data_IF_104347618326
#
_entry.id   IF_104347618326
#
_cell.length_a   1.000
_cell.length_b   1.000
_cell.length_c   1.000
_cell.angle_alpha   90.00
_cell.angle_beta   90.00
_cell.angle_gamma   90.00
#
_symmetry.space_group_name_H-M   'P 1'
#
loop_
_entity.id
_entity.type
_entity.pdbx_description
1 polymer ?
#
# COMPACT_ATOMS: atom_id res chain seq x y z
N UNK A 1 -23.28 6.16 2.68
CA UNK A 1 -22.07 6.36 3.23
C UNK A 1 -20.89 7.30 2.35
N UNK A 2 -19.96 7.68 2.92
CA UNK A 2 -18.48 7.66 1.94
C UNK A 2 -17.88 7.04 1.56
N UNK A 3 -17.29 7.05 0.06
CA UNK A 3 -16.45 5.62 0.21
C UNK A 3 -15.26 5.99 0.98
N UNK A 4 -14.47 5.19 1.33
CA UNK A 4 -13.22 5.19 2.04
C UNK A 4 -12.20 4.76 0.99
N UNK A 5 -10.76 4.76 0.89
CA UNK A 5 -9.40 5.04 0.23
C UNK A 5 -9.62 3.51 -0.19
N UNK A 6 -9.86 2.33 0.68
CA UNK A 6 -9.79 0.88 0.29
C UNK A 6 -10.99 0.85 -0.73
N UNK A 7 -11.77 1.45 -1.86
CA UNK A 7 -12.18 1.15 -2.96
C UNK A 7 -11.32 1.27 -3.71
N UNK A 8 -9.93 1.44 -3.60
CA UNK A 8 -8.73 1.52 -4.67
C UNK A 8 -7.72 0.42 -4.57
N UNK A 9 -8.26 -0.51 -3.91
CA UNK A 9 -7.95 -2.11 -3.49
C UNK A 9 -8.52 -2.83 -3.60
N UNK A 10 -9.59 -3.00 -4.46
CA UNK A 10 -10.66 -3.95 -4.66
C UNK A 10 -10.67 -3.89 -6.35
N UNK A 11 -11.07 -4.92 -6.31
CA UNK A 11 -10.19 -6.13 -6.52
C UNK A 11 -8.37 -5.90 -6.36
N UNK A 12 -8.45 -6.76 -5.35
CA UNK A 12 -6.70 -6.82 -5.56
C UNK A 12 -5.94 -7.73 -6.55
N UNK A 13 -5.06 -7.07 -6.97
CA UNK A 13 -4.44 -7.91 -8.29
C UNK A 13 -4.62 -8.80 -8.37
N UNK A 14 -4.45 -9.55 -9.56
CA UNK A 14 -4.73 -10.97 -9.96
C UNK A 14 -3.42 -11.82 -10.04
N UNK A 15 -1.95 -10.98 -9.85
CA UNK A 15 -0.88 -10.85 -10.21
C UNK A 15 0.20 -10.04 -9.11
N UNK A 16 1.45 -10.40 -8.20
CA UNK A 16 1.74 -9.65 -7.56
C UNK A 16 2.94 -8.93 -8.06
N UNK A 17 4.01 -9.89 -9.49
CA UNK A 17 5.20 -9.29 -9.52
C UNK A 17 6.22 -8.50 -8.97
N UNK A 18 5.84 -7.52 -9.49
CA UNK A 18 7.11 -6.25 -8.93
C UNK A 18 6.23 -5.47 -7.83
N UNK A 19 4.51 -5.52 -7.88
CA UNK A 19 3.66 -4.37 -7.28
C UNK A 19 3.38 -4.97 -5.53
N UNK A 20 4.94 -5.60 -4.91
CA UNK A 20 5.01 -6.24 -3.01
C UNK A 20 4.30 -7.15 -3.35
N UNK A 21 4.08 -7.65 -2.04
CA UNK A 21 3.79 -8.91 -1.12
C UNK A 21 2.27 -8.87 -1.04
N UNK A 22 1.13 -10.34 -1.21
CA UNK A 22 0.01 -9.77 -0.75
C UNK A 22 -0.30 -9.54 0.40
N UNK A 23 0.62 -9.52 1.70
CA UNK A 23 0.52 -8.99 3.21
C UNK A 23 0.92 -7.71 3.11
N UNK A 24 2.04 -6.86 2.44
CA UNK A 24 1.81 -5.88 2.20
C UNK A 24 0.47 -5.24 1.96
N UNK A 25 0.07 -5.55 0.69
CA UNK A 25 -1.14 -5.14 0.20
C UNK A 25 -2.59 -5.25 1.39
N UNK A 26 -2.63 -6.06 2.06
CA UNK A 26 -3.58 -6.34 3.08
C UNK A 26 -3.38 -5.65 3.73
N UNK A 27 -2.32 -4.89 4.03
CA UNK A 27 -1.96 -3.84 5.58
C UNK A 27 -2.33 -2.44 4.87
N UNK A 28 -1.99 -1.76 3.61
CA UNK A 28 -2.01 -1.02 3.02
C UNK A 28 -3.96 -0.99 3.01
N UNK A 29 -4.87 -1.98 2.36
CA UNK A 29 -5.62 -1.96 2.62
C UNK A 29 -6.53 -1.70 3.71
N UNK A 30 -6.20 -2.26 4.71
CA UNK A 30 -6.70 -2.32 6.10
C UNK A 30 -6.61 -0.72 6.61
N UNK A 31 -4.97 0.17 6.10
CA UNK A 31 -5.24 1.17 6.89
C UNK A 31 -6.06 1.91 5.48
N UNK A 32 -6.22 2.06 4.80
CA UNK A 32 -7.38 2.35 3.56
C UNK A 32 -8.78 2.30 4.09
N UNK A 33 -8.87 1.10 5.07
CA UNK A 33 -10.26 1.41 5.34
C UNK A 33 -10.79 2.84 6.31
N UNK A 34 -9.46 3.08 7.19
CA UNK A 34 -10.14 4.06 8.13
C UNK A 34 -9.82 5.22 7.87
N UNK A 35 -9.59 5.42 6.20
CA UNK A 35 -9.18 6.77 5.84
C UNK A 35 -10.47 7.10 4.54
N UNK A 36 -11.01 8.36 4.63
CA UNK A 36 -11.43 8.80 3.56
C UNK A 36 -11.22 8.72 2.28
N UNK A 37 -11.75 8.63 1.00
CA UNK A 37 -11.49 8.78 -0.59
C UNK A 37 -10.34 10.19 -0.26
N UNK A 38 -9.14 10.38 -1.06
CA UNK A 38 -8.67 11.85 -1.00
C UNK A 38 -9.34 12.53 -2.10
N UNK A 39 -9.08 13.83 -2.10
CA UNK A 39 -9.76 14.40 -3.48
C UNK A 39 -8.33 15.01 -4.35
N UNK A 40 -7.51 14.58 -4.19
CA UNK A 40 -6.41 14.44 -5.27
C UNK A 40 -5.57 13.59 -5.17
N UNK A 41 -4.99 12.93 -6.52
CA UNK A 41 -3.41 12.36 -6.67
C UNK A 41 -2.78 12.55 -6.19
N UNK A 42 -2.06 13.69 -5.70
CA UNK A 42 -1.20 14.43 -4.59
C UNK A 42 -1.57 13.67 -3.55
N UNK A 43 -2.83 14.04 -2.96
CA UNK A 43 -2.69 13.62 -0.98
C UNK A 43 -3.10 11.54 -1.11
N UNK A 44 -3.29 11.05 -2.25
CA UNK A 44 -3.26 9.55 -2.29
C UNK A 44 -1.98 9.51 -2.21
N UNK A 45 -0.98 10.37 -3.21
CA UNK A 45 0.55 9.35 -3.56
C UNK A 45 1.29 9.73 -2.11
N UNK A 46 0.99 11.01 -1.64
CA UNK A 46 1.94 11.40 -0.11
C UNK A 46 1.33 10.80 0.63
N UNK A 47 0.04 9.84 1.12
CA UNK A 47 -0.18 9.16 2.06
C UNK A 47 0.38 7.47 1.38
N UNK A 48 0.22 7.29 0.38
CA UNK A 48 1.00 5.90 -0.16
C UNK A 48 2.61 5.76 0.65
N UNK A 49 3.23 7.01 0.31
CA UNK A 49 4.69 6.72 0.06
C UNK A 49 5.04 7.01 1.93
N UNK A 50 4.30 7.72 2.40
CA UNK A 50 4.14 7.92 3.88
C UNK A 50 4.04 5.85 4.76
N UNK A 51 2.94 5.41 4.00
CA UNK A 51 2.76 3.85 4.82
C UNK A 51 3.37 3.31 3.75
N UNK A 52 3.99 3.61 2.61
CA UNK A 52 4.96 2.80 2.06
C UNK A 52 6.21 2.44 3.19
N UNK A 53 6.73 3.46 3.42
CA UNK A 53 7.78 3.95 4.35
C UNK A 53 7.56 3.18 5.52
N UNK A 54 7.01 3.69 6.08
CA UNK A 54 6.17 2.95 7.70
C UNK A 54 6.32 1.89 7.85
N UNK A 55 5.75 0.88 6.54
CA UNK A 55 5.83 -0.44 6.80
C UNK A 55 6.95 -0.86 6.36
N UNK A 56 7.49 -0.81 5.01
CA UNK A 56 8.98 -1.08 4.60
C UNK A 56 10.28 -1.00 5.23
N UNK A 57 10.17 0.44 5.80
CA UNK A 57 11.43 0.89 6.67
C UNK A 57 11.88 1.31 5.33
N UNK A 58 11.57 1.79 3.94
CA UNK A 58 12.31 2.01 2.72
C UNK A 58 11.57 2.95 2.14
N UNK A 59 11.90 3.85 1.23
CA UNK A 59 10.90 4.58 0.61
C UNK A 59 10.50 4.06 -0.66
N UNK A 60 8.97 4.72 -0.84
CA UNK A 60 8.41 4.27 -2.88
C UNK A 60 9.52 3.98 -3.45
N UNK A 61 9.93 5.27 -3.36
CA UNK A 61 10.35 5.39 -4.93
C UNK A 61 12.48 4.47 -5.30
N UNK A 62 12.41 3.91 -4.03
CA UNK A 62 13.71 2.96 -4.39
C UNK A 62 13.52 1.67 -5.07
N UNK A 63 14.03 1.98 -6.02
CA UNK A 63 14.79 1.18 -7.34
C UNK A 63 14.94 -0.42 -6.33
N UNK A 64 15.70 -0.88 -5.41
CA UNK A 64 16.09 -2.17 -4.72
C UNK A 64 15.32 -2.57 -4.29
N UNK A 65 15.45 -3.85 -4.45
CA UNK A 65 14.38 -5.12 -3.92
C UNK A 65 14.48 -4.71 -2.32
N UNK A 66 13.48 -5.02 -1.43
CA UNK A 66 13.30 -4.44 0.17
C UNK A 66 13.13 -5.61 0.90
N UNK A 67 13.85 -6.62 1.70
CA UNK A 67 13.24 -7.42 2.10
C UNK A 67 13.00 -7.45 3.59
N UNK A 68 11.44 -7.29 3.91
CA UNK A 68 10.61 -6.80 4.95
C UNK A 68 10.32 -8.28 5.74
N UNK A 69 11.27 -8.18 6.93
CA UNK A 69 11.03 -9.89 7.79
C UNK A 69 9.77 -10.36 8.45
N UNK A 70 9.25 -9.08 8.70
CA UNK A 70 7.77 -9.99 8.84
C UNK A 70 7.04 -10.70 8.01
N UNK A 71 7.28 -10.04 6.77
CA UNK A 71 7.15 -10.76 4.94
C UNK A 71 7.77 -11.95 4.87
N UNK A 72 8.12 -13.43 5.16
CA UNK A 72 8.48 -14.13 4.93
C UNK A 72 8.27 -14.14 3.26
N UNK A 73 9.15 -14.69 2.01
CA UNK A 73 8.87 -15.03 0.92
C UNK A 73 8.69 -16.44 1.04
N UNK A 74 7.41 -16.66 1.06
CA UNK A 74 7.16 -18.55 0.78
C UNK A 74 7.87 -19.29 -0.65
#
# INVERSE_FOLDING_TARGET
>A
MRPTLAILFQPGPGQWGLRGDPHLWQELADLAAERPLPYSEIELSDWLHAQFADLTGQPLSSEKPIAVERFPRR
#
